data_IF_832892394075
#
_entry.id   IF_832892394075
#
_cell.length_a   1.000
_cell.length_b   1.000
_cell.length_c   1.000
_cell.angle_alpha   90.00
_cell.angle_beta   90.00
_cell.angle_gamma   90.00
#
_symmetry.space_group_name_H-M   'P 1'
#
loop_
_entity.id
_entity.type
_entity.pdbx_description
1 polymer ?
#
# COMPACT_ATOMS: atom_id res chain seq x y z
N UNK A 1 -2.22 2.44 22.46
CA UNK A 1 -2.88 3.06 22.20
C UNK A 1 -2.68 2.94 20.56
N UNK A 2 -3.08 1.93 20.36
CA UNK A 2 -2.78 1.22 19.21
C UNK A 2 -3.94 2.09 18.10
N UNK A 3 -3.51 2.77 17.03
CA UNK A 3 -4.78 3.79 16.28
C UNK A 3 -5.86 3.21 15.35
N UNK A 4 -6.81 4.15 16.40
CA UNK A 4 -8.39 3.72 15.70
C UNK A 4 -8.36 3.85 14.48
N UNK A 5 -6.95 4.61 13.56
CA UNK A 5 -7.65 5.39 12.04
C UNK A 5 -7.25 3.96 10.98
N UNK A 6 -6.36 2.93 11.33
CA UNK A 6 -5.93 2.19 10.70
C UNK A 6 -7.29 1.25 9.76
N UNK A 7 -8.54 0.98 10.77
CA UNK A 7 -9.56 0.09 9.95
C UNK A 7 -10.35 1.38 9.08
N UNK A 8 -10.47 2.20 9.99
CA UNK A 8 -10.76 3.61 9.24
C UNK A 8 -10.30 4.00 7.72
N UNK A 9 -8.77 4.00 7.61
CA UNK A 9 -8.58 4.26 6.16
C UNK A 9 -8.59 2.83 5.24
N UNK A 10 -8.61 1.96 6.19
CA UNK A 10 -9.30 0.73 5.13
C UNK A 10 -10.03 0.47 4.67
N UNK A 11 -11.36 0.72 5.27
CA UNK A 11 -12.42 0.90 4.51
C UNK A 11 -13.17 2.31 3.71
N UNK A 12 -12.10 3.40 4.51
CA UNK A 12 -12.25 4.41 3.43
C UNK A 12 -11.91 4.02 1.61
N UNK A 13 -10.27 3.49 1.85
CA UNK A 13 -9.83 2.90 0.74
C UNK A 13 -10.48 1.91 0.16
N UNK A 14 -10.97 0.72 0.24
CA UNK A 14 -12.25 -0.38 -0.03
C UNK A 14 -13.45 0.07 -0.48
N UNK A 15 -13.74 1.59 0.09
CA UNK A 15 -15.29 1.54 -0.43
C UNK A 15 -14.99 2.59 -1.76
N UNK A 16 -13.63 3.60 -1.93
CA UNK A 16 -13.42 4.00 -3.03
C UNK A 16 -12.34 4.08 -3.80
N UNK A 17 -12.41 2.29 -3.68
CA UNK A 17 -11.86 1.60 -4.75
C UNK A 17 -10.05 1.62 -4.81
N UNK A 18 -9.82 2.13 -3.89
CA UNK A 18 -8.33 2.91 -3.75
C UNK A 18 -7.25 2.05 -3.21
N UNK A 19 -5.88 2.23 -3.76
CA UNK A 19 -4.51 1.90 -2.93
C UNK A 19 -4.04 2.30 -1.89
N UNK A 20 -3.47 2.08 -0.78
CA UNK A 20 -3.27 1.93 0.52
C UNK A 20 -2.04 2.33 0.02
N UNK A 21 -0.99 3.27 0.01
CA UNK A 21 0.89 2.98 0.38
C UNK A 21 0.85 3.77 1.88
N UNK A 22 1.85 2.58 2.46
CA UNK A 22 2.75 2.99 3.65
C UNK A 22 4.13 2.17 3.42
N UNK A 23 4.75 2.72 4.93
CA UNK A 23 5.78 2.28 5.11
C UNK A 23 5.86 1.52 5.96
N UNK A 24 4.61 1.66 6.83
CA UNK A 24 4.74 0.91 8.15
C UNK A 24 3.89 -0.83 7.84
N UNK A 25 5.10 -1.55 8.57
CA UNK A 25 4.65 -3.04 8.81
C UNK A 25 2.76 -3.43 9.09
N UNK A 26 2.03 -2.77 9.91
CA UNK A 26 0.93 -2.57 10.36
C UNK A 26 0.08 -2.98 9.37
N UNK A 27 0.03 -2.26 8.27
CA UNK A 27 -0.87 -2.01 6.79
C UNK A 27 -0.58 -2.80 6.12
N UNK A 28 0.74 -3.63 6.32
CA UNK A 28 0.87 -4.64 5.49
C UNK A 28 0.54 -6.05 5.84
N UNK A 29 0.58 -6.40 7.33
CA UNK A 29 -0.28 -7.23 8.18
C UNK A 29 -1.95 -7.35 7.81
N UNK A 30 -2.52 -5.91 7.89
CA UNK A 30 -3.84 -5.64 7.57
C UNK A 30 -4.25 -6.57 6.30
N UNK A 31 -3.35 -6.00 5.42
CA UNK A 31 -3.25 -6.97 3.59
C UNK A 31 -3.47 -7.89 3.44
N UNK A 32 -2.76 -8.60 4.62
CA UNK A 32 -2.62 -9.94 4.60
C UNK A 32 -3.57 -10.60 5.67
N UNK A 33 -4.41 -9.86 6.39
CA UNK A 33 -5.76 -10.42 7.18
C UNK A 33 -6.87 -10.42 6.79
N UNK A 34 -6.90 -9.05 6.12
CA UNK A 34 -8.10 -8.55 5.40
C UNK A 34 -8.26 -8.97 3.70
N UNK A 35 -7.19 -9.11 3.15
CA UNK A 35 -6.93 -9.60 1.45
C UNK A 35 -7.79 -8.15 0.69
N UNK A 36 -7.34 -8.76 -0.97
CA UNK A 36 -8.27 -7.56 -1.56
C UNK A 36 -9.65 -7.54 -1.57
N UNK A 37 -10.33 -6.80 -1.13
CA UNK A 37 -10.39 -5.38 -1.43
C UNK A 37 -10.21 -4.57 -0.44
N UNK A 38 -9.10 -3.71 0.44
CA UNK A 38 -8.10 -2.65 -0.80
C UNK A 38 -6.64 -3.45 -0.96
N UNK A 39 -6.32 -2.77 -2.04
CA UNK A 39 -4.62 -3.23 -2.43
C UNK A 39 -3.82 -2.60 -1.98
N UNK A 40 -2.52 -2.69 -1.06
CA UNK A 40 -1.72 -2.43 -0.46
C UNK A 40 -0.24 -2.22 -1.16
N UNK A 41 0.71 -1.14 -1.04
CA UNK A 41 1.44 -0.72 -1.51
C UNK A 41 2.47 -0.63 -0.33
N UNK A 42 3.66 -1.24 0.19
CA UNK A 42 4.43 -1.56 1.32
C UNK A 42 5.71 -0.92 1.16
N UNK A 43 6.47 0.01 1.20
CA UNK A 43 6.93 1.08 0.72
C UNK A 43 8.05 0.74 2.24
N UNK A 44 9.28 -0.42 1.06
CA UNK A 44 10.45 -1.15 1.95
C UNK A 44 11.50 0.12 1.87
N UNK A 45 11.41 1.21 2.17
CA UNK A 45 12.64 2.23 2.23
C UNK A 45 12.72 2.22 3.83
N UNK A 46 13.85 2.87 3.99
CA UNK A 46 14.62 3.06 5.14
C UNK A 46 14.67 4.28 5.71
N UNK A 47 15.42 5.45 6.31
CA UNK A 47 15.60 6.76 6.64
C UNK A 47 15.69 7.41 4.78
N UNK A 48 14.52 7.99 4.35
CA UNK A 48 14.07 8.42 2.66
C UNK A 48 13.77 9.61 2.69
N UNK A 49 13.99 10.49 1.89
CA UNK A 49 13.55 11.41 1.96
C UNK A 49 11.98 11.55 1.19
N UNK A 50 10.99 12.31 1.36
CA UNK A 50 9.51 12.32 -0.01
C UNK A 50 9.99 12.17 -1.18
N UNK A 51 11.12 12.68 -1.35
CA UNK A 51 11.65 12.71 -2.95
C UNK A 51 12.22 11.46 -3.52
N UNK A 52 12.58 10.56 -2.40
CA UNK A 52 13.13 9.40 -2.44
C UNK A 52 11.71 8.44 -2.79
N UNK A 53 10.93 8.23 -1.88
CA UNK A 53 9.34 8.03 -2.24
C UNK A 53 8.97 8.09 -3.38
N UNK A 54 8.89 8.87 -3.99
CA UNK A 54 8.29 9.70 -5.06
C UNK A 54 8.96 9.34 -6.38
N UNK A 55 10.58 9.08 -6.24
CA UNK A 55 11.35 8.71 -7.37
C UNK A 55 11.02 6.51 -7.56
N UNK A 56 10.70 6.34 -6.40
CA UNK A 56 10.71 4.95 -6.18
C UNK A 56 8.87 4.63 -6.74
N UNK A 57 8.18 5.30 -6.74
CA UNK A 57 7.32 5.24 -6.53
C UNK A 57 6.67 5.62 -8.80
N UNK A 58 7.37 6.78 -9.15
CA UNK A 58 7.51 7.42 -10.48
C UNK A 58 8.47 6.03 -10.80
N UNK A 59 9.56 5.30 -10.39
CA UNK A 59 10.11 4.26 -11.44
C UNK A 59 9.31 2.81 -11.44
N UNK A 60 8.81 2.62 -10.26
CA UNK A 60 7.88 1.41 -10.78
C UNK A 60 6.76 1.52 -10.67
N UNK A 61 6.08 2.48 -11.58
CA UNK A 61 4.88 3.07 -12.16
C UNK A 61 4.10 1.54 -12.54
N UNK A 62 5.25 1.21 -13.70
CA UNK A 62 4.66 0.00 -14.75
C UNK A 62 3.83 -1.03 -13.56
N UNK A 63 5.26 -1.00 -12.39
CA UNK A 63 4.90 -2.51 -11.78
C UNK A 63 2.95 -2.12 -10.91
N UNK A 64 3.22 -0.73 -10.59
CA UNK A 64 2.24 -0.51 -9.69
C UNK A 64 0.64 -0.93 -10.66
N UNK A 65 0.73 -0.51 -11.98
CA UNK A 65 -0.20 -0.40 -12.99
C UNK A 65 -0.40 -1.98 -13.33
N UNK A 66 0.33 -2.84 -12.93
CA UNK A 66 0.34 -4.15 -13.49
C UNK A 66 -0.19 -5.00 -12.21
N UNK A 67 0.11 -4.01 -10.80
CA UNK A 67 -0.32 -4.73 -10.03
C UNK A 67 -1.81 -3.89 -9.48
N UNK A 68 -2.12 -3.02 -10.10
CA UNK A 68 -3.74 -2.95 -10.41
C UNK A 68 -4.70 -3.47 -11.17
N UNK A 69 -4.05 -3.88 -12.53
CA UNK A 69 -4.97 -4.37 -13.11
C UNK A 69 -4.74 -6.30 -12.56
N UNK A 70 -4.54 -6.68 -11.74
CA UNK A 70 -3.88 -7.98 -10.98
C UNK A 70 -4.93 -8.16 -10.16
N UNK A 71 -6.13 -8.82 -10.20
CA UNK A 71 -7.13 -8.82 -8.65
C UNK A 71 -6.62 -10.10 -7.86
N UNK A 72 -5.57 -10.88 -8.03
CA UNK A 72 -5.13 -11.59 -7.00
C UNK A 72 -4.02 -11.35 -6.62
N UNK A 73 -3.80 -10.29 -6.26
CA UNK A 73 -2.31 -9.39 -5.69
C UNK A 73 -3.02 -8.40 -4.88
N UNK A 74 -3.02 -8.71 -3.12
CA UNK A 74 -3.05 -7.76 -2.55
C UNK A 74 -2.35 -7.31 -1.84
N UNK A 75 -1.03 -7.37 -1.96
CA UNK A 75 0.12 -6.33 -1.97
C UNK A 75 1.56 -6.50 -2.93
N UNK A 76 1.92 -4.75 -3.08
CA UNK A 76 3.25 -5.10 -3.29
C UNK A 76 4.17 -4.30 -2.53
N UNK A 77 5.38 -4.77 -2.63
CA UNK A 77 6.38 -4.63 -1.55
C UNK A 77 7.47 -3.62 -2.65
N UNK A 78 7.98 -2.25 -2.65
CA UNK A 78 9.32 -1.58 -3.36
C UNK A 78 10.10 -1.33 -2.77
N UNK A 79 11.38 -1.11 -3.43
CA UNK A 79 12.49 -0.74 -2.19
C UNK A 79 13.33 -0.25 -3.48
#
# INVERSE_FOLDING_TARGET
>A
MKATIDPIVWDIAKDNNLMIVSKDADMHDLSLVLGNPPKVIWLRLGNCSTRQVEDVLRRNFDAIKLFYEDESLSLLALS
#
